data_IF_571473030280
#
_entry.id   IF_571473030280
#
_cell.length_a   1.000
_cell.length_b   1.000
_cell.length_c   1.000
_cell.angle_alpha   90.00
_cell.angle_beta   90.00
_cell.angle_gamma   90.00
#
_symmetry.space_group_name_H-M   'P 1'
#
loop_
_entity.id
_entity.type
_entity.pdbx_description
1 polymer ?
#
# COMPACT_ATOMS: atom_id res chain seq x y z
N UNK A 1 -39.58 34.31 57.58
CA UNK A 1 -39.32 34.05 55.88
C UNK A 1 -38.11 33.46 55.65
N UNK A 2 -37.72 31.97 55.79
CA UNK A 2 -36.79 31.52 55.59
C UNK A 2 -35.85 31.28 54.52
N UNK A 3 -34.62 31.46 54.85
CA UNK A 3 -33.68 31.31 53.28
C UNK A 3 -33.07 29.76 53.18
N UNK A 4 -33.81 28.96 53.40
CA UNK A 4 -33.18 27.20 53.56
C UNK A 4 -33.80 26.50 52.40
N UNK A 5 -34.89 27.29 51.44
CA UNK A 5 -35.51 26.08 50.28
C UNK A 5 -35.33 26.42 49.07
N UNK A 6 -33.74 27.19 48.32
CA UNK A 6 -33.63 27.35 47.44
C UNK A 6 -32.31 26.45 46.73
N UNK A 7 -32.02 25.88 47.72
CA UNK A 7 -30.28 24.97 47.71
C UNK A 7 -30.69 23.29 46.74
N UNK A 8 -31.92 22.94 47.07
CA UNK A 8 -31.77 21.52 46.88
C UNK A 8 -32.22 21.60 45.05
N UNK A 9 -32.98 22.50 44.68
CA UNK A 9 -32.89 22.25 43.50
C UNK A 9 -31.78 22.20 42.08
N UNK A 10 -30.69 22.63 42.81
CA UNK A 10 -29.35 22.91 41.50
C UNK A 10 -28.76 21.96 41.69
N UNK A 11 -28.62 20.87 42.96
CA UNK A 11 -27.86 19.88 42.76
C UNK A 11 -28.21 18.61 42.28
N UNK A 12 -29.56 18.32 41.53
CA UNK A 12 -29.67 16.65 41.31
C UNK A 12 -30.00 17.29 39.56
N UNK A 13 -29.60 18.35 39.04
CA UNK A 13 -29.54 18.45 37.47
C UNK A 13 -28.12 18.76 37.18
N UNK A 14 -26.95 18.68 38.20
CA UNK A 14 -25.32 18.97 37.18
C UNK A 14 -25.12 17.55 37.06
N UNK A 15 -25.56 16.46 37.64
CA UNK A 15 -24.93 15.26 37.96
C UNK A 15 -25.09 14.50 36.08
N UNK A 16 -25.75 14.25 35.94
CA UNK A 16 -26.29 13.89 34.37
C UNK A 16 -25.44 13.96 33.30
N UNK A 17 -25.18 15.40 33.66
CA UNK A 17 -24.24 16.43 32.26
C UNK A 17 -23.12 15.83 31.52
N UNK A 18 -22.17 15.52 32.37
CA UNK A 18 -21.28 14.88 32.87
C UNK A 18 -20.77 13.44 32.34
N UNK A 19 -22.35 13.12 32.72
CA UNK A 19 -22.18 10.82 32.44
C UNK A 19 -22.72 11.01 31.10
N UNK A 20 -23.84 11.99 30.59
CA UNK A 20 -24.20 11.84 29.46
C UNK A 20 -23.18 12.00 28.24
N UNK A 21 -21.84 13.86 28.52
CA UNK A 21 -20.93 13.84 27.74
C UNK A 21 -20.01 12.47 27.81
N UNK A 22 -19.53 12.12 28.64
CA UNK A 22 -18.55 10.70 29.01
C UNK A 22 -19.42 9.76 27.70
N UNK A 23 -20.92 9.53 28.10
CA UNK A 23 -20.83 8.47 27.00
C UNK A 23 -21.31 8.81 25.54
N UNK A 24 -21.76 9.96 25.62
CA UNK A 24 -21.06 10.56 24.02
C UNK A 24 -20.00 10.95 23.44
N UNK A 25 -19.04 10.90 24.70
CA UNK A 25 -17.61 10.44 24.09
C UNK A 25 -17.52 9.15 23.75
N UNK A 26 -17.61 8.17 24.36
CA UNK A 26 -17.25 6.83 24.23
C UNK A 26 -18.14 5.95 22.41
N UNK A 27 -19.13 6.97 22.24
CA UNK A 27 -19.80 6.83 20.88
C UNK A 27 -19.56 7.46 20.17
N UNK A 28 -18.56 8.10 20.26
CA UNK A 28 -17.47 9.16 18.97
C UNK A 28 -17.26 8.06 18.01
N UNK A 29 -17.96 7.93 16.54
CA UNK A 29 -17.51 6.84 15.61
C UNK A 29 -15.75 7.07 15.19
N UNK A 30 -14.85 6.07 15.48
CA UNK A 30 -13.44 6.26 15.16
C UNK A 30 -13.13 6.36 13.95
N UNK A 31 -12.87 7.86 14.02
CA UNK A 31 -12.49 8.73 12.63
C UNK A 31 -11.81 7.25 11.55
N UNK A 32 -12.32 7.59 10.51
CA UNK A 32 -11.35 6.88 9.71
C UNK A 32 -10.06 7.27 9.11
N UNK A 33 -8.81 6.20 9.85
CA UNK A 33 -7.64 6.87 9.61
C UNK A 33 -7.23 6.86 8.16
N UNK A 34 -6.80 7.98 8.05
CA UNK A 34 -5.84 8.57 7.10
C UNK A 34 -4.63 8.48 6.46
N UNK A 35 -3.89 7.63 5.25
CA UNK A 35 -2.84 7.08 5.08
C UNK A 35 -2.61 9.07 5.17
N UNK A 36 -0.47 8.91 4.92
CA UNK A 36 -0.11 10.29 4.60
C UNK A 36 0.09 10.46 2.90
N UNK A 37 -0.90 9.51 2.47
CA UNK A 37 -0.91 10.17 1.12
C UNK A 37 -2.76 10.70 1.29
N UNK A 38 -3.31 10.55 2.00
CA UNK A 38 -4.47 11.13 2.09
C UNK A 38 -5.85 10.37 1.96
N UNK A 39 -5.40 8.71 1.40
CA UNK A 39 -6.22 7.98 1.26
C UNK A 39 -6.92 7.37 2.49
N UNK A 40 -7.88 6.68 2.77
CA UNK A 40 -8.62 6.58 3.93
C UNK A 40 -8.02 5.25 3.81
N UNK A 41 -7.88 4.50 4.97
CA UNK A 41 -7.34 2.78 5.48
C UNK A 41 -9.07 2.16 5.91
N UNK A 42 -8.94 1.04 5.34
CA UNK A 42 -10.42 0.18 5.84
C UNK A 42 -9.79 -0.11 7.31
N UNK A 43 -11.16 -0.15 8.31
CA UNK A 43 -10.46 -0.45 9.36
C UNK A 43 -10.17 -2.19 9.50
N UNK A 44 -9.96 -2.94 10.87
CA UNK A 44 -10.59 -4.14 11.17
C UNK A 44 -12.01 -4.34 11.31
N UNK A 45 -12.40 -5.00 10.87
CA UNK A 45 -13.92 -5.53 11.04
C UNK A 45 -14.02 -6.56 11.95
N UNK A 46 -14.55 -6.77 12.74
CA UNK A 46 -15.17 -8.15 13.75
C UNK A 46 -15.90 -9.12 12.43
N UNK A 47 -16.81 -9.85 12.96
CA UNK A 47 -17.37 -11.25 12.33
C UNK A 47 -18.54 -10.48 11.76
N UNK A 48 -19.39 -10.06 12.50
CA UNK A 48 -20.74 -9.68 12.71
C UNK A 48 -20.92 -8.76 11.25
N UNK A 49 -19.86 -7.11 11.51
CA UNK A 49 -19.89 -6.38 10.42
C UNK A 49 -19.22 -7.31 8.47
N UNK A 50 -18.48 -8.03 8.92
CA UNK A 50 -18.03 -8.90 7.87
C UNK A 50 -18.95 -9.26 7.02
N UNK A 51 -19.95 -10.27 7.83
CA UNK A 51 -21.33 -11.49 7.31
C UNK A 51 -22.30 -9.87 6.84
N UNK A 52 -22.51 -8.68 7.25
CA UNK A 52 -23.19 -7.47 6.62
C UNK A 52 -23.11 -7.34 5.27
N UNK A 53 -21.89 -7.60 4.84
CA UNK A 53 -20.97 -6.68 3.61
C UNK A 53 -21.01 -8.07 2.01
N UNK A 54 -21.89 -7.75 1.64
CA UNK A 54 -22.51 -8.68 0.84
C UNK A 54 -21.46 -9.30 -0.49
N UNK A 55 -20.02 -8.15 -0.67
CA UNK A 55 -19.22 -8.31 -1.50
C UNK A 55 -17.82 -8.96 -0.55
N UNK A 56 -17.75 -9.17 0.50
CA UNK A 56 -16.81 -9.17 1.32
C UNK A 56 -16.27 -10.59 0.95
N UNK A 57 -14.47 -11.13 0.80
CA UNK A 57 -14.15 -12.23 0.12
C UNK A 57 -14.76 -12.19 -1.09
N UNK A 58 -15.25 -11.53 -1.83
CA UNK A 58 -15.69 -12.05 -3.52
C UNK A 58 -15.04 -11.23 -4.19
N UNK A 59 -14.60 -11.43 -5.42
CA UNK A 59 -13.86 -11.46 -6.59
C UNK A 59 -14.16 -9.91 -6.84
N UNK A 60 -13.37 -8.80 -7.37
CA UNK A 60 -13.37 -7.31 -7.81
C UNK A 60 -12.24 -7.06 -8.59
N UNK A 61 -12.68 -6.15 -9.26
CA UNK A 61 -11.90 -5.70 -10.47
C UNK A 61 -12.63 -4.32 -11.29
N UNK A 62 -12.10 -3.82 -12.51
CA UNK A 62 -13.28 -2.63 -13.27
C UNK A 62 -14.48 -3.21 -13.49
N UNK A 63 -15.39 -2.57 -12.64
CA UNK A 63 -16.60 -2.28 -12.89
C UNK A 63 -17.08 -3.43 -11.96
N UNK A 64 -16.59 -4.37 -11.13
CA UNK A 64 -16.86 -4.71 -9.67
C UNK A 64 -16.58 -4.06 -8.62
N UNK A 65 -16.60 -3.05 -7.70
CA UNK A 65 -16.56 -2.55 -7.07
C UNK A 65 -16.47 -3.45 -5.68
N UNK A 66 -15.78 -2.86 -4.48
CA UNK A 66 -16.27 -3.24 -3.23
C UNK A 66 -17.18 -2.71 -2.58
N UNK A 67 -17.76 -2.95 -1.83
CA UNK A 67 -18.84 -2.18 -0.93
C UNK A 67 -17.90 -1.83 0.14
N UNK A 68 -18.71 -0.46 0.81
CA UNK A 68 -17.28 0.49 1.89
C UNK A 68 -17.67 -0.22 3.39
N UNK A 69 -16.49 -0.50 3.59
CA UNK A 69 -15.19 -0.10 4.05
C UNK A 69 -14.44 -0.81 3.61
N UNK A 70 -14.42 -1.17 2.65
CA UNK A 70 -13.73 -2.52 2.09
C UNK A 70 -12.91 -2.18 0.98
N UNK A 71 -11.49 -2.39 0.72
CA UNK A 71 -10.31 -2.57 -0.41
C UNK A 71 -10.62 -3.54 -1.19
N UNK A 72 -10.38 -3.44 -2.68
CA UNK A 72 -10.32 -4.56 -3.55
C UNK A 72 -8.71 -4.78 -3.76
N UNK A 73 -8.13 -5.50 -3.09
CA UNK A 73 -6.47 -6.08 -2.70
C UNK A 73 -6.60 -7.31 -3.88
N UNK A 74 -5.52 -7.05 -4.13
CA UNK A 74 -4.33 -8.05 -5.21
C UNK A 74 -3.37 -9.04 -4.41
N UNK A 75 -4.16 -10.22 -4.22
CA UNK A 75 -3.10 -11.18 -2.99
C UNK A 75 -2.37 -11.96 -3.66
N UNK A 76 -0.92 -11.40 -4.06
CA UNK A 76 0.09 -12.51 -4.69
C UNK A 76 0.00 -13.98 -3.92
N UNK A 77 -0.06 -13.54 -2.45
CA UNK A 77 -0.13 -15.21 -1.84
C UNK A 77 -0.88 -16.31 -3.12
N UNK A 78 -2.35 -15.87 -2.97
CA UNK A 78 -3.07 -17.11 -3.81
C UNK A 78 -3.68 -16.30 -5.16
N UNK A 79 -2.85 -15.49 -5.67
CA UNK A 79 -3.46 -14.94 -6.82
C UNK A 79 -4.58 -14.63 -7.07
N UNK A 80 -4.95 -14.13 -6.55
CA UNK A 80 -6.57 -13.42 -6.63
C UNK A 80 -7.01 -12.33 -5.93
N UNK A 81 -7.95 -11.82 -6.95
CA UNK A 81 -8.52 -10.45 -6.43
C UNK A 81 -9.74 -10.24 -5.88
N UNK A 82 -9.71 -9.58 -4.56
CA UNK A 82 -10.87 -9.57 -3.99
C UNK A 82 -11.29 -8.36 -2.94
N UNK A 83 -12.69 -8.37 -2.22
CA UNK A 83 -13.16 -7.52 -1.42
C UNK A 83 -12.38 -7.91 -0.27
N UNK A 84 -11.64 -6.54 0.82
CA UNK A 84 -11.40 -7.28 2.35
C UNK A 84 -10.96 -5.94 3.06
N UNK A 85 -11.41 -6.21 3.98
CA UNK A 85 -11.11 -5.00 5.02
C UNK A 85 -9.64 -5.24 5.43
N UNK A 86 -8.98 -4.55 6.87
CA UNK A 86 -7.52 -4.57 7.50
C UNK A 86 -7.19 -6.17 8.16
N UNK A 87 -6.64 -6.67 8.40
CA UNK A 87 -5.59 -7.51 9.15
C UNK A 87 -5.50 -7.37 10.60
N UNK A 88 -4.96 -5.80 10.20
CA UNK A 88 -4.35 -5.13 11.23
C UNK A 88 -4.07 -3.98 11.61
N UNK A 89 -4.29 -3.46 12.76
CA UNK A 89 -4.30 -2.11 13.67
C UNK A 89 -2.05 -1.54 13.50
N UNK A 90 -1.87 -2.54 14.22
CA UNK A 90 -0.50 -2.70 14.89
C UNK A 90 0.38 -3.57 14.18
N UNK A 91 1.88 -3.17 14.54
CA UNK A 91 2.45 -4.64 14.34
C UNK A 91 2.66 -5.35 15.48
N UNK A 92 1.56 -5.43 16.55
CA UNK A 92 1.95 -6.27 17.95
C UNK A 92 0.41 -7.38 17.56
N UNK A 93 -0.19 -6.98 16.54
CA UNK A 93 -1.27 -8.28 16.09
C UNK A 93 -0.82 -8.96 15.20
N UNK A 94 0.94 -8.50 14.73
CA UNK A 94 1.17 -9.73 13.89
C UNK A 94 2.11 -10.63 14.36
N UNK A 95 1.77 -11.90 13.21
CA UNK A 95 2.92 -13.00 13.83
C UNK A 95 4.44 -12.47 13.91
N UNK A 96 4.72 -12.73 14.67
CA UNK A 96 6.53 -12.37 14.76
C UNK A 96 7.29 -12.82 12.96
N UNK A 97 8.39 -11.58 13.15
CA UNK A 97 8.87 -11.49 11.88
C UNK A 97 7.83 -10.64 11.06
N UNK A 98 6.63 -10.37 11.26
CA UNK A 98 5.76 -9.48 10.30
C UNK A 98 5.75 -8.26 11.01
N UNK A 99 5.03 -7.44 9.85
CA UNK A 99 4.94 -6.02 10.40
C UNK A 99 3.47 -5.40 9.64
N UNK A 100 2.56 -4.93 10.36
CA UNK A 100 1.26 -4.11 9.76
C UNK A 100 1.32 -3.19 8.88
N UNK A 101 1.59 -3.36 7.56
CA UNK A 101 1.73 -2.38 6.64
C UNK A 101 0.32 -2.28 5.41
N UNK A 102 0.08 -1.00 5.34
CA UNK A 102 -0.61 -0.51 3.95
C UNK A 102 -0.34 -1.19 3.17
N UNK A 103 -1.48 -1.36 1.66
CA UNK A 103 -1.57 -2.04 0.64
C UNK A 103 -2.24 -1.62 -0.17
N UNK A 104 -2.02 -1.13 -1.58
CA UNK A 104 -2.59 -0.30 -2.19
C UNK A 104 -3.77 -1.26 -3.00
N UNK A 105 -5.30 -0.74 -2.64
CA UNK A 105 -5.78 -1.16 -3.66
C UNK A 105 -6.00 -0.76 -4.73
N UNK A 106 -7.19 -1.25 -5.50
CA UNK A 106 -7.64 -0.82 -6.92
C UNK A 106 -7.95 -0.17 -7.26
N UNK A 107 -7.68 1.17 -7.66
CA UNK A 107 -8.81 2.41 -8.12
C UNK A 107 -8.21 3.37 -6.53
N UNK A 108 -9.32 4.04 -6.82
CA UNK A 108 -9.16 5.09 -5.65
C UNK A 108 -9.88 4.43 -4.55
N UNK A 109 -9.79 3.12 -4.27
CA UNK A 109 -10.73 2.47 -3.00
C UNK A 109 -9.15 2.82 -1.70
N UNK A 110 -10.51 2.37 -0.34
CA UNK A 110 -9.72 2.25 0.59
C UNK A 110 -8.38 1.53 0.97
N UNK A 111 -7.07 2.30 1.57
CA UNK A 111 -6.20 1.27 1.42
C UNK A 111 -6.11 0.14 2.41
N UNK A 112 -5.88 -1.07 2.58
CA UNK A 112 -6.36 -2.27 3.60
C UNK A 112 -4.58 -2.48 4.08
N UNK A 113 -4.81 -2.66 5.40
CA UNK A 113 -3.45 -3.23 6.19
C UNK A 113 -3.41 -4.67 6.31
N UNK A 114 -2.39 -5.55 5.97
CA UNK A 114 -1.87 -6.71 6.22
C UNK A 114 -0.40 -7.18 6.92
N UNK A 115 -0.41 -7.82 7.70
CA UNK A 115 1.03 -8.41 8.21
C UNK A 115 1.69 -8.67 6.81
N UNK A 116 2.80 -8.48 6.57
CA UNK A 116 3.18 -8.96 5.75
C UNK A 116 5.39 -9.44 6.38
N UNK A 117 5.80 -9.98 6.36
CA UNK A 117 7.08 -10.47 6.21
C UNK A 117 7.88 -9.66 6.21
N UNK A 118 8.35 -9.00 7.07
CA UNK A 118 10.22 -8.44 6.98
C UNK A 118 11.16 -8.73 6.42
N UNK A 119 11.56 -8.88 4.99
CA UNK A 119 12.04 -9.77 4.09
C UNK A 119 13.59 -9.34 4.39
N UNK A 120 14.21 -9.83 2.96
CA UNK A 120 15.33 -9.30 2.99
C UNK A 120 15.78 -8.28 1.53
N UNK A 121 14.83 -8.08 0.82
CA UNK A 121 15.44 -7.19 -0.31
C UNK A 121 15.59 -6.15 -0.08
N UNK A 122 16.70 -5.35 -0.59
CA UNK A 122 17.36 -4.27 -0.32
C UNK A 122 16.94 -3.03 -0.91
N UNK A 123 16.44 -1.65 -0.74
CA UNK A 123 16.21 -0.56 -1.66
C UNK A 123 16.60 -0.87 -3.14
N UNK A 124 15.79 -0.54 -4.05
CA UNK A 124 15.71 -0.80 -5.38
C UNK A 124 15.51 -1.76 -5.99
N UNK A 125 15.46 -2.80 -4.96
CA UNK A 125 14.91 -4.07 -5.67
C UNK A 125 13.44 -4.65 -5.73
N UNK A 126 13.09 -5.15 -6.54
CA UNK A 126 12.01 -5.82 -6.48
C UNK A 126 11.30 -6.67 -5.50
N UNK A 127 10.10 -6.23 -5.54
CA UNK A 127 8.78 -6.90 -4.10
C UNK A 127 7.89 -7.23 -4.62
N UNK A 128 7.11 -8.14 -3.77
CA UNK A 128 5.48 -8.00 -3.71
C UNK A 128 5.18 -7.83 -2.35
N UNK A 129 4.03 -6.62 -2.67
CA UNK A 129 3.29 -5.91 -1.56
C UNK A 129 2.70 -6.82 -0.56
N UNK A 130 2.01 -8.22 -0.93
CA UNK A 130 1.57 -9.05 0.03
C UNK A 130 2.51 -10.53 -0.71
N UNK A 131 3.87 -10.27 -0.24
CA UNK A 131 4.94 -11.15 0.00
C UNK A 131 4.47 -12.47 0.66
N UNK A 132 4.77 -14.02 -0.09
CA UNK A 132 4.42 -15.59 0.91
C UNK A 132 5.64 -15.82 1.40
N UNK A 133 7.00 -14.91 1.47
CA UNK A 133 8.21 -15.30 2.21
C UNK A 133 9.46 -14.52 1.70
N UNK A 134 10.23 -14.33 2.76
CA UNK A 134 10.92 -12.88 3.39
C UNK A 134 12.08 -12.71 2.19
N UNK A 135 12.41 -13.89 1.00
CA UNK A 135 12.96 -13.41 -0.25
C UNK A 135 12.21 -12.50 -1.10
N UNK A 136 11.04 -12.28 -1.32
CA UNK A 136 9.81 -11.66 -1.98
C UNK A 136 9.73 -10.02 -1.29
N UNK A 137 9.72 -10.12 0.38
CA UNK A 137 9.44 -8.55 0.98
C UNK A 137 10.70 -8.09 1.24
N UNK A 138 10.47 -6.89 1.34
CA UNK A 138 11.48 -5.83 1.45
C UNK A 138 12.31 -6.23 3.11
N UNK A 139 13.25 -5.61 3.00
CA UNK A 139 14.12 -5.62 4.28
C UNK A 139 13.51 -4.29 5.48
N UNK A 140 13.67 -4.67 6.53
CA UNK A 140 13.20 -3.62 7.80
C UNK A 140 13.57 -2.25 7.01
N UNK A 141 12.64 -1.28 7.52
CA UNK A 141 12.45 0.37 6.95
C UNK A 141 11.63 0.25 5.69
N UNK A 142 11.81 -0.81 5.17
CA UNK A 142 11.74 -0.74 3.79
C UNK A 142 9.90 -0.56 3.40
N UNK A 143 9.15 -0.17 2.16
CA UNK A 143 7.97 0.00 2.05
C UNK A 143 8.03 -0.51 0.33
N UNK A 144 7.19 -1.73 0.06
CA UNK A 144 6.98 -2.16 -1.15
C UNK A 144 5.96 -1.17 -2.10
N UNK A 145 6.62 0.22 -2.31
CA UNK A 145 6.28 0.71 -2.96
C UNK A 145 6.44 0.88 -4.98
N UNK A 146 5.51 1.98 -5.52
CA UNK A 146 4.98 2.13 -6.62
C UNK A 146 4.16 0.92 -7.64
N UNK A 147 3.92 1.60 -8.67
CA UNK A 147 2.87 0.33 -9.28
C UNK A 147 3.12 -1.18 -9.78
N UNK A 148 4.59 -1.10 -9.61
CA UNK A 148 5.66 -2.04 -10.20
C UNK A 148 5.68 -3.08 -9.12
N UNK A 149 6.24 -2.62 -7.92
CA UNK A 149 6.72 -2.61 -6.56
C UNK A 149 7.77 -2.90 -6.30
N UNK A 150 8.71 -1.41 -5.99
CA UNK A 150 9.59 -1.78 -5.65
C UNK A 150 10.26 -1.19 -3.90
N UNK A 151 10.94 -2.12 -3.56
CA UNK A 151 11.76 -2.11 -1.45
C UNK A 151 12.15 -0.15 -1.41
N UNK A 152 11.62 0.19 -1.44
CA UNK A 152 11.77 1.79 -1.29
C UNK A 152 11.66 2.51 0.20
N UNK A 153 12.70 3.49 0.76
CA UNK A 153 12.29 4.24 1.91
C UNK A 153 11.05 5.28 1.51
N UNK A 154 10.27 5.59 2.43
CA UNK A 154 9.44 6.49 2.30
C UNK A 154 10.28 7.99 1.80
N UNK A 155 9.57 9.09 1.35
CA UNK A 155 10.31 10.32 1.04
C UNK A 155 9.44 11.76 1.43
N UNK A 156 9.98 12.80 1.24
CA UNK A 156 8.72 13.89 1.07
C UNK A 156 9.03 14.28 0.27
N UNK A 157 7.92 14.74 -0.54
CA UNK A 157 7.45 15.45 -1.82
C UNK A 157 8.20 16.76 -1.84
N UNK A 158 8.86 17.39 -2.80
CA UNK A 158 9.33 18.25 -2.91
C UNK A 158 10.90 18.69 -2.25
N UNK A 159 11.08 18.08 -1.12
CA UNK A 159 12.57 18.27 -0.61
C UNK A 159 13.73 17.62 -1.57
N UNK A 160 14.81 18.70 -1.59
CA UNK A 160 16.15 18.67 -3.10
C UNK A 160 16.94 17.24 -2.90
N UNK A 161 17.06 16.59 -1.23
CA UNK A 161 18.04 15.73 -1.26
C UNK A 161 16.92 14.71 -0.27
N UNK A 162 15.94 14.48 -0.89
CA UNK A 162 14.87 13.28 -0.21
C UNK A 162 15.14 12.04 -0.23
N UNK A 163 15.98 11.82 -1.70
CA UNK A 163 16.10 10.64 -1.95
C UNK A 163 17.79 10.22 -2.49
N UNK A 164 18.60 9.37 -1.90
CA UNK A 164 19.48 8.87 -2.20
C UNK A 164 19.94 9.10 -3.63
N UNK A 165 20.88 9.05 -4.04
CA UNK A 165 22.18 9.21 -5.53
C UNK A 165 20.98 7.84 -6.17
N UNK A 166 21.13 8.03 -7.35
CA UNK A 166 19.83 6.73 -8.05
C UNK A 166 18.69 7.08 -7.94
N UNK A 167 18.00 7.79 -7.12
CA UNK A 167 16.30 7.21 -6.63
C UNK A 167 15.71 8.61 -7.12
N UNK A 168 14.95 8.68 -7.49
CA UNK A 168 13.84 10.04 -7.15
C UNK A 168 12.59 9.84 -6.27
N UNK A 169 12.18 10.78 -5.43
CA UNK A 169 10.84 10.76 -5.01
C UNK A 169 9.79 10.66 -5.49
N UNK A 170 8.87 9.86 -5.59
CA UNK A 170 8.02 9.30 -6.37
C UNK A 170 6.40 9.62 -5.64
N UNK A 171 5.81 10.09 -5.82
CA UNK A 171 3.95 9.88 -5.78
C UNK A 171 3.58 8.96 -6.04
N UNK A 172 3.48 7.83 -4.81
CA UNK A 172 2.94 6.64 -4.98
C UNK A 172 1.23 6.81 -4.33
N UNK A 173 0.49 5.30 -4.99
CA UNK A 173 -0.80 4.72 -3.97
C UNK A 173 -0.75 4.83 -2.79
N UNK A 174 0.61 4.63 -1.83
CA UNK A 174 0.04 4.94 -0.36
C UNK A 174 0.85 6.18 0.03
N UNK A 175 2.48 6.45 -0.28
CA UNK A 175 2.68 7.60 0.55
C UNK A 175 3.91 7.64 -0.59
N UNK A 176 4.59 8.82 -0.83
CA UNK A 176 5.88 9.21 -1.96
C UNK A 176 7.17 8.46 -1.03
N UNK A 177 7.68 7.97 -1.88
CA UNK A 177 8.86 6.88 -1.52
C UNK A 177 9.98 6.95 -2.64
N UNK A 178 11.46 6.77 -2.57
CA UNK A 178 12.33 6.66 -3.73
C UNK A 178 11.90 5.31 -4.38
N UNK A 179 12.08 5.70 -5.43
CA UNK A 179 12.33 4.85 -6.62
C UNK A 179 13.56 5.05 -7.52
N UNK A 180 13.81 3.45 -8.06
CA UNK A 180 15.27 3.85 -8.71
C UNK A 180 14.82 4.58 -10.09
N UNK A 181 16.29 5.15 -10.35
CA UNK A 181 16.57 5.91 -11.69
C UNK A 181 17.88 5.75 -12.32
N UNK A 182 17.96 4.93 -13.18
CA UNK A 182 19.43 4.50 -13.94
C UNK A 182 19.95 5.06 -15.12
N UNK A 183 18.70 6.20 -15.26
CA UNK A 183 18.97 7.13 -16.60
C UNK A 183 20.11 8.22 -16.74
N UNK A 184 20.86 8.42 -15.59
CA UNK A 184 21.67 9.49 -15.17
C UNK A 184 23.24 9.24 -15.35
N UNK A 185 22.91 7.34 -14.46
CA UNK A 185 24.29 6.64 -13.69
C UNK A 185 24.35 5.82 -14.92
N UNK A 186 23.41 4.95 -15.35
CA UNK A 186 24.34 3.66 -16.56
C UNK A 186 24.44 2.75 -15.74
N UNK A 187 23.93 1.69 -16.24
CA UNK A 187 24.07 0.22 -16.12
C UNK A 187 25.82 -0.24 -15.76
N UNK A 188 25.70 -1.07 -14.79
CA UNK A 188 27.27 -1.81 -15.34
C UNK A 188 27.14 -2.82 -15.85
N UNK A 189 28.21 -3.38 -16.28
CA UNK A 189 28.54 -3.83 -17.60
C UNK A 189 27.35 -5.42 -17.63
N UNK A 190 27.07 -5.63 -18.78
CA UNK A 190 25.91 -6.94 -18.86
C UNK A 190 24.10 -6.20 -18.39
N UNK A 191 24.34 -5.16 -17.88
CA UNK A 191 22.80 -4.78 -17.66
C UNK A 191 22.23 -3.50 -18.88
N UNK A 192 21.16 -3.42 -18.75
CA UNK A 192 20.62 -2.19 -19.45
C UNK A 192 19.33 -1.66 -18.77
N UNK A 193 19.27 -0.66 -18.75
CA UNK A 193 18.23 0.56 -18.06
C UNK A 193 17.34 0.86 -18.22
N UNK A 194 16.70 -0.27 -17.55
CA UNK A 194 14.90 -0.42 -18.35
C UNK A 194 13.75 0.53 -17.71
N UNK A 195 13.14 1.31 -18.65
CA UNK A 195 12.19 2.16 -17.58
C UNK A 195 11.00 1.23 -17.66
N UNK A 196 10.55 2.02 -16.41
CA UNK A 196 9.11 1.31 -16.03
C UNK A 196 8.71 2.24 -15.49
N UNK A 197 6.68 1.94 -15.35
CA UNK A 197 6.03 2.61 -15.05
C UNK A 197 6.46 3.48 -13.59
N UNK A 198 5.35 4.84 -13.56
CA UNK A 198 5.85 6.01 -12.57
C UNK A 198 7.07 6.54 -12.97
N UNK A 199 7.57 6.15 -14.08
CA UNK A 199 9.10 7.02 -14.59
C UNK A 199 10.19 6.18 -13.95
N UNK A 200 9.83 5.15 -12.90
CA UNK A 200 10.96 4.34 -12.38
C UNK A 200 12.25 3.72 -13.34
N UNK A 201 13.14 3.92 -12.66
CA UNK A 201 14.28 2.80 -14.22
C UNK A 201 15.12 1.69 -13.51
N UNK A 202 15.26 1.36 -13.26
CA UNK A 202 16.39 0.15 -13.18
C UNK A 202 17.03 -0.63 -13.64
N UNK A 203 18.55 -0.74 -13.41
CA UNK A 203 19.58 -1.88 -14.54
C UNK A 203 19.08 -3.28 -13.91
N UNK A 204 18.41 -3.77 -15.13
CA UNK A 204 18.27 -4.96 -15.30
C UNK A 204 19.07 -6.01 -16.59
N UNK A 205 19.12 -7.43 -16.30
CA UNK A 205 19.86 -8.28 -17.81
C UNK A 205 18.63 -8.70 -18.53
N UNK A 206 18.31 -7.97 -19.72
CA UNK A 206 17.73 -8.35 -20.55
C UNK A 206 17.68 -9.26 -21.56
N UNK A 207 16.53 -10.43 -21.39
CA UNK A 207 16.46 -11.81 -22.31
C UNK A 207 15.28 -11.26 -23.35
N UNK A 208 15.57 -11.83 -24.39
CA UNK A 208 14.60 -11.77 -25.55
C UNK A 208 14.83 -10.40 -26.42
N UNK A 209 13.90 -9.69 -27.24
CA UNK A 209 14.21 -8.42 -27.69
C UNK A 209 14.19 -7.49 -26.60
N UNK A 210 15.25 -6.66 -26.68
CA UNK A 210 15.13 -5.46 -26.09
C UNK A 210 14.37 -4.31 -26.41
N UNK A 211 12.81 -4.42 -26.10
CA UNK A 211 12.00 -3.15 -27.34
C UNK A 211 12.15 -2.01 -26.51
N UNK A 212 12.70 -1.92 -25.94
CA UNK A 212 12.72 -0.60 -25.56
C UNK A 212 13.92 -0.04 -25.78
N UNK A 213 15.12 -0.25 -26.46
CA UNK A 213 15.90 0.36 -26.88
C UNK A 213 15.42 0.24 -28.54
N UNK A 214 15.16 -1.12 -29.15
CA UNK A 214 14.63 -1.18 -30.15
C UNK A 214 13.74 -1.11 -30.37
N UNK A 215 12.70 -0.02 -31.17
CA UNK A 215 11.57 -0.12 -31.02
C UNK A 215 10.55 -1.42 -32.30
N UNK A 216 9.73 -1.80 -31.53
CA UNK A 216 9.12 -3.44 -32.34
C UNK A 216 8.56 -2.76 -33.46
N UNK A 217 8.20 -3.78 -34.30
CA UNK A 217 7.79 -3.54 -35.64
C UNK A 217 6.14 -3.08 -35.59
N UNK A 218 5.92 -2.32 -36.51
CA UNK A 218 4.13 -1.76 -37.16
C UNK A 218 3.67 -3.06 -36.52
N UNK A 219 2.20 -2.67 -35.49
CA UNK A 219 1.52 -3.70 -35.55
C UNK A 219 1.65 -4.47 -33.55
N UNK A 220 2.78 -4.10 -33.85
CA UNK A 220 3.39 -4.73 -32.66
C UNK A 220 3.68 -3.49 -30.69
N UNK A 221 3.52 -4.31 -29.79
CA UNK A 221 4.10 -3.73 -28.75
C UNK A 221 5.34 -4.26 -28.23
N UNK A 222 5.95 -3.48 -26.90
CA UNK A 222 7.03 -4.06 -25.71
C UNK A 222 6.43 -4.47 -25.03
N UNK A 223 6.44 -5.71 -24.35
CA UNK A 223 5.83 -6.05 -23.31
C UNK A 223 7.03 -6.68 -22.55
N UNK A 224 7.14 -6.07 -21.39
CA UNK A 224 8.40 -6.38 -20.78
C UNK A 224 7.75 -7.40 -19.31
N UNK A 225 8.34 -8.69 -19.04
CA UNK A 225 7.72 -9.33 -18.41
C UNK A 225 8.94 -9.36 -17.34
N UNK A 226 8.26 -9.12 -16.08
CA UNK A 226 9.34 -8.91 -14.93
C UNK A 226 9.47 -10.51 -14.40
N UNK A 227 10.63 -11.51 -14.25
CA UNK A 227 10.77 -12.31 -13.29
C UNK A 227 11.10 -12.02 -11.89
N UNK A 228 9.42 -12.14 -11.23
CA UNK A 228 9.52 -11.76 -9.64
C UNK A 228 10.45 -12.57 -8.80
N UNK A 229 10.46 -13.44 -9.22
CA UNK A 229 11.76 -14.65 -9.01
C UNK A 229 13.21 -14.97 -8.76
N UNK A 230 13.69 -13.51 -9.73
CA UNK A 230 14.81 -13.59 -9.95
C UNK A 230 14.94 -11.67 -10.25
N UNK A 231 15.50 -10.81 -8.91
CA UNK A 231 15.50 -9.41 -9.06
C UNK A 231 16.43 -8.96 -10.34
N UNK A 232 16.51 -8.50 -10.64
CA UNK A 232 17.38 -7.89 -11.72
C UNK A 232 17.50 -8.53 -13.30
N UNK A 233 16.54 -9.49 -13.12
CA UNK A 233 16.28 -10.01 -14.52
C UNK A 233 14.53 -9.42 -15.18
N UNK A 234 14.92 -9.25 -16.65
CA UNK A 234 13.61 -8.17 -17.25
C UNK A 234 13.64 -9.70 -18.69
N UNK A 235 12.52 -10.08 -19.17
CA UNK A 235 12.50 -10.68 -20.30
C UNK A 235 11.51 -9.30 -20.92
N UNK A 236 11.51 -9.31 -22.31
CA UNK A 236 11.35 -8.72 -23.35
C UNK A 236 11.21 -9.40 -24.62
N UNK A 237 9.51 -8.83 -24.62
CA UNK A 237 9.29 -9.36 -26.35
C UNK A 237 8.25 -8.77 -27.22
N UNK A 238 8.48 -7.96 -28.42
CA UNK A 238 7.63 -7.70 -28.90
C UNK A 238 6.07 -8.91 -29.65
N UNK A 239 5.17 -7.97 -28.90
CA UNK A 239 3.61 -8.93 -29.03
C UNK A 239 2.89 -8.00 -29.80
N UNK A 240 1.76 -8.86 -30.40
CA UNK A 240 0.54 -8.15 -31.28
C UNK A 240 0.04 -7.25 -29.78
N UNK A 241 -0.52 -6.41 -30.60
CA UNK A 241 -1.09 -5.25 -29.50
C UNK A 241 -2.05 -5.93 -29.02
#
# INVERSE_FOLDING_TARGET
>A
MSRKTVLVGLAGGLLPIPLILLMAGALRPTSPETAPGGRRISPVLDTEMRTKLSTYRRSCGPGRPCEAPLGCVWDTRIFTQYCTDSQCLTDLQCPQGQVCRPVATEGEGPLVRFCVPIGRRQEGERCLALAKNLEAACAAGLLCGGKEGWCARPCQSGATDACPVGFFCAETALEPVCLPSCERQGCPAGQHCIRYEESASACAEVQGDNCQSTPCPEGLRCQVEYERARPGQVRMNCVAR
#
